data_IF_653014938874
#
_entry.id   IF_653014938874
#
_cell.length_a   1.000
_cell.length_b   1.000
_cell.length_c   1.000
_cell.angle_alpha   90.00
_cell.angle_beta   90.00
_cell.angle_gamma   90.00
#
_symmetry.space_group_name_H-M   'P 1'
#
loop_
_entity.id
_entity.type
_entity.pdbx_description
1 polymer ?
#
# COMPACT_ATOMS: atom_id res chain seq x y z
N UNK A 1 2.64 -27.88 -15.25
CA UNK A 1 3.20 -26.57 -15.45
C UNK A 1 3.40 -26.31 -13.99
N UNK A 2 4.46 -25.95 -13.05
CA UNK A 2 4.59 -25.50 -12.16
C UNK A 2 5.62 -24.61 -11.72
N UNK A 3 5.43 -23.74 -10.88
CA UNK A 3 6.45 -22.82 -10.21
C UNK A 3 6.85 -22.78 -8.96
N UNK A 4 8.04 -22.65 -8.64
CA UNK A 4 8.95 -22.90 -7.45
C UNK A 4 9.77 -21.58 -7.34
N UNK A 5 9.33 -21.31 -5.66
CA UNK A 5 10.56 -20.48 -5.50
C UNK A 5 11.59 -20.84 -4.10
N UNK A 6 13.05 -20.69 -4.44
CA UNK A 6 13.90 -20.73 -3.51
C UNK A 6 14.56 -19.75 -3.15
N UNK A 7 14.49 -18.85 -1.88
CA UNK A 7 15.21 -17.90 -2.00
C UNK A 7 14.62 -16.54 -2.83
N UNK A 8 16.18 -16.36 -3.42
CA UNK A 8 16.16 -15.03 -4.58
C UNK A 8 15.47 -15.34 -6.00
N UNK A 9 15.61 -16.53 -5.99
CA UNK A 9 15.27 -17.51 -7.81
C UNK A 9 13.81 -17.55 -7.82
N UNK A 10 12.70 -17.98 -8.87
CA UNK A 10 11.76 -18.22 -9.02
C UNK A 10 11.80 -19.28 -10.57
N UNK A 11 11.36 -20.41 -10.12
CA UNK A 11 12.09 -21.26 -11.04
C UNK A 11 10.32 -21.87 -12.05
N UNK A 12 10.56 -21.30 -13.01
CA UNK A 12 8.91 -21.55 -14.01
C UNK A 12 8.99 -22.99 -14.82
N UNK A 13 8.49 -24.05 -15.18
CA UNK A 13 8.54 -25.20 -15.70
C UNK A 13 7.15 -25.03 -16.37
N UNK A 14 7.41 -25.29 -17.80
CA UNK A 14 6.46 -25.08 -18.79
C UNK A 14 6.45 -26.39 -19.72
N UNK A 15 5.77 -27.59 -19.48
CA UNK A 15 6.22 -29.18 -19.99
C UNK A 15 7.40 -29.25 -19.24
N UNK A 16 8.42 -29.09 -20.78
CA UNK A 16 9.63 -30.08 -20.40
C UNK A 16 11.04 -28.69 -20.27
N UNK A 17 10.21 -27.59 -20.14
CA UNK A 17 11.48 -26.38 -20.26
C UNK A 17 11.63 -25.30 -19.03
N UNK A 18 12.47 -25.57 -18.59
CA UNK A 18 12.51 -24.59 -16.90
C UNK A 18 13.54 -23.12 -17.26
N UNK A 19 12.89 -22.53 -17.14
CA UNK A 19 13.58 -21.08 -17.24
C UNK A 19 13.58 -20.69 -15.27
N UNK A 20 14.95 -20.12 -14.99
CA UNK A 20 15.29 -19.66 -14.07
C UNK A 20 14.92 -18.22 -13.90
N UNK A 21 14.23 -17.18 -13.24
CA UNK A 21 14.63 -15.85 -13.14
C UNK A 21 14.92 -15.43 -11.61
N UNK A 22 15.39 -14.12 -11.58
CA UNK A 22 15.64 -13.50 -9.80
C UNK A 22 14.18 -13.27 -9.60
N UNK A 23 13.94 -13.47 -8.43
CA UNK A 23 12.64 -13.08 -7.69
C UNK A 23 12.56 -11.57 -7.95
N UNK A 24 13.57 -10.22 -7.97
CA UNK A 24 13.45 -8.93 -7.77
C UNK A 24 13.07 -9.03 -9.53
N UNK A 25 13.32 -9.95 -10.07
CA UNK A 25 12.36 -9.42 -11.72
C UNK A 25 10.77 -9.66 -11.92
N UNK A 26 10.71 -10.59 -10.92
CA UNK A 26 9.13 -11.24 -11.31
C UNK A 26 8.19 -10.85 -9.98
N UNK A 27 8.62 -10.22 -8.67
CA UNK A 27 7.82 -9.94 -7.92
C UNK A 27 7.52 -8.79 -7.43
N UNK A 28 6.52 -8.23 -7.29
CA UNK A 28 6.11 -6.97 -7.08
C UNK A 28 6.57 -6.17 -6.05
N UNK A 29 7.15 -4.60 -6.17
CA UNK A 29 7.89 -4.09 -5.00
C UNK A 29 7.39 -4.56 -3.72
N UNK A 30 6.22 -4.36 -3.17
CA UNK A 30 5.53 -4.47 -1.80
C UNK A 30 5.80 -6.31 -1.83
N UNK A 31 6.01 -7.62 -2.34
CA UNK A 31 6.02 -8.64 -2.04
C UNK A 31 7.85 -8.36 -1.62
N UNK A 32 8.36 -7.87 -2.42
CA UNK A 32 9.99 -7.80 -2.34
C UNK A 32 10.31 -7.33 -0.94
N UNK A 33 9.60 -6.28 -0.05
CA UNK A 33 10.25 -5.86 0.85
C UNK A 33 9.27 -5.77 2.67
N UNK A 34 8.57 -7.27 2.05
CA UNK A 34 7.53 -7.74 2.77
C UNK A 34 7.99 -8.41 4.47
N UNK A 35 7.77 -7.29 5.28
CA UNK A 35 8.31 -8.03 6.59
C UNK A 35 7.88 -9.45 7.17
N UNK A 36 6.18 -9.63 6.86
CA UNK A 36 5.65 -10.85 6.70
C UNK A 36 5.11 -11.41 5.71
N UNK A 37 5.98 -12.59 5.34
CA UNK A 37 5.67 -13.21 4.25
C UNK A 37 5.01 -14.62 4.50
N UNK A 38 4.76 -15.07 5.84
CA UNK A 38 3.94 -15.90 6.05
C UNK A 38 3.32 -15.18 7.15
N UNK A 39 1.89 -15.44 7.21
CA UNK A 39 0.72 -15.14 8.38
C UNK A 39 1.19 -15.39 9.49
N UNK A 40 1.12 -14.15 10.67
CA UNK A 40 1.46 -14.84 11.60
C UNK A 40 0.55 -15.77 12.46
N UNK A 41 -0.49 -15.51 11.90
CA UNK A 41 -2.29 -16.37 12.30
C UNK A 41 -2.64 -17.18 11.21
N UNK A 42 -2.73 -17.84 10.87
CA UNK A 42 -3.49 -18.81 10.29
C UNK A 42 -4.02 -20.36 10.69
N UNK A 43 -5.49 -20.63 10.33
CA UNK A 43 -5.75 -22.27 10.18
C UNK A 43 -4.84 -23.29 9.87
N UNK A 44 -4.75 -22.74 8.38
CA UNK A 44 -3.96 -23.59 7.43
C UNK A 44 -2.82 -23.20 7.15
N UNK A 45 -1.92 -23.08 6.80
CA UNK A 45 -0.57 -23.03 5.64
C UNK A 45 -0.49 -23.43 4.75
N UNK A 46 -0.77 -23.15 3.26
CA UNK A 46 -0.81 -24.37 2.44
C UNK A 46 1.21 -24.28 2.19
N UNK A 47 1.78 -24.84 1.38
CA UNK A 47 2.98 -24.80 1.17
C UNK A 47 3.94 -24.81 2.70
N UNK A 48 4.86 -24.96 1.84
CA UNK A 48 6.55 -24.23 3.05
C UNK A 48 6.55 -22.93 3.39
N UNK A 49 6.94 -22.36 4.44
CA UNK A 49 7.49 -21.15 4.58
C UNK A 49 8.31 -20.60 3.56
N UNK A 50 8.08 -19.89 3.08
CA UNK A 50 9.15 -19.48 2.11
C UNK A 50 10.21 -18.53 3.16
N UNK A 51 11.67 -18.46 2.48
CA UNK A 51 12.39 -17.76 3.22
C UNK A 51 12.20 -16.06 2.94
N UNK A 52 11.89 -15.58 3.39
CA UNK A 52 12.42 -13.91 2.93
C UNK A 52 13.10 -13.87 1.80
N UNK A 53 12.43 -12.72 1.17
CA UNK A 53 13.75 -12.32 0.09
C UNK A 53 14.33 -10.59 0.28
N UNK A 54 13.55 -10.23 1.41
CA UNK A 54 13.92 -8.98 1.99
C UNK A 54 15.23 -8.26 1.33
N UNK A 55 14.41 -7.79 -0.06
CA UNK A 55 14.67 -6.66 -0.75
C UNK A 55 14.44 -5.59 -0.85
N UNK A 56 14.05 -5.04 0.93
CA UNK A 56 13.81 -3.90 1.26
C UNK A 56 14.44 -2.92 0.24
N UNK A 57 15.95 -2.64 -0.16
CA UNK A 57 15.96 -1.22 -1.00
C UNK A 57 15.05 -1.12 -2.06
N UNK A 58 15.24 -2.24 -3.12
CA UNK A 58 14.74 -2.90 -4.33
C UNK A 58 12.93 -2.17 -3.87
N UNK A 59 12.03 -2.66 -3.22
CA UNK A 59 10.57 -2.30 -2.33
C UNK A 59 10.98 -1.09 -2.09
N UNK A 60 11.71 -0.19 -2.00
CA UNK A 60 11.51 1.13 -1.56
C UNK A 60 12.00 2.64 -2.77
N UNK A 61 12.89 1.89 -3.70
CA UNK A 61 13.36 2.61 -4.69
C UNK A 61 12.55 3.87 -5.14
N UNK A 62 11.69 3.33 -5.88
CA UNK A 62 10.30 4.28 -6.32
C UNK A 62 9.74 5.33 -4.82
N UNK A 63 9.66 5.10 -3.66
CA UNK A 63 9.54 5.93 -2.26
C UNK A 63 10.43 6.99 -2.29
N UNK A 64 11.42 6.11 -2.47
CA UNK A 64 12.85 7.39 -1.72
C UNK A 64 13.00 7.90 -3.51
N UNK A 65 12.97 8.18 -4.23
CA UNK A 65 12.51 8.60 -5.43
C UNK A 65 11.88 9.83 -5.23
N UNK A 66 10.54 9.63 -5.20
CA UNK A 66 9.94 10.59 -4.27
C UNK A 66 10.04 12.04 -3.23
N UNK A 67 10.67 10.92 -2.62
CA UNK A 67 10.80 11.29 -1.14
C UNK A 67 12.43 12.51 -1.34
N UNK A 68 13.17 12.22 -2.51
CA UNK A 68 14.50 12.88 -2.86
C UNK A 68 13.82 14.58 -3.59
N UNK A 69 12.90 14.28 -4.31
CA UNK A 69 12.26 14.97 -5.26
C UNK A 69 11.87 16.71 -4.68
N UNK A 70 12.38 17.55 -5.10
CA UNK A 70 11.97 19.35 -4.57
C UNK A 70 10.62 19.23 -4.61
N UNK A 71 10.18 19.86 -3.22
CA UNK A 71 8.46 19.78 -2.89
C UNK A 71 7.82 20.03 -4.83
N UNK A 72 8.53 21.09 -5.40
CA UNK A 72 7.81 21.09 -6.61
C UNK A 72 7.24 20.64 -7.66
N UNK A 73 8.79 19.62 -7.89
CA UNK A 73 8.40 18.56 -8.29
C UNK A 73 7.91 17.49 -8.45
N UNK A 74 7.66 17.04 -7.01
CA UNK A 74 7.26 16.22 -6.73
C UNK A 74 5.75 16.62 -6.86
N UNK A 75 5.75 17.93 -6.66
CA UNK A 75 3.90 18.12 -6.92
C UNK A 75 3.45 18.11 -8.26
N UNK A 76 4.00 18.73 -9.09
CA UNK A 76 4.00 18.11 -10.38
C UNK A 76 3.99 17.01 -10.80
N UNK A 77 4.75 15.80 -10.48
CA UNK A 77 4.86 14.20 -10.99
C UNK A 77 3.28 13.79 -9.95
N UNK A 78 2.98 14.63 -9.10
CA UNK A 78 1.43 13.87 -8.32
C UNK A 78 0.62 14.44 -9.34
N UNK A 79 0.62 15.56 -9.77
CA UNK A 79 -0.40 16.61 -10.67
C UNK A 79 -0.99 15.84 -12.02
N UNK A 80 0.61 14.89 -12.16
CA UNK A 80 0.31 14.54 -13.91
C UNK A 80 -0.14 12.82 -13.53
N UNK A 81 0.34 11.95 -12.55
CA UNK A 81 -0.41 10.76 -12.01
C UNK A 81 -2.21 11.38 -12.10
N UNK A 82 -2.67 12.08 -11.01
CA UNK A 82 -3.63 12.16 -11.00
C UNK A 82 -4.45 12.63 -12.00
N UNK A 83 -3.98 13.41 -12.98
CA UNK A 83 -4.41 13.55 -14.35
C UNK A 83 -5.01 12.48 -15.36
N UNK A 84 -4.10 11.62 -15.06
CA UNK A 84 -4.51 10.03 -15.67
C UNK A 84 -5.44 9.03 -14.85
N UNK A 85 -5.82 9.37 -13.66
CA UNK A 85 -6.32 8.50 -12.85
C UNK A 85 -8.10 8.65 -13.59
N UNK A 86 -8.59 7.76 -14.04
CA UNK A 86 -10.10 7.90 -14.71
C UNK A 86 -11.14 7.45 -13.57
N UNK A 87 -10.96 7.47 -12.19
CA UNK A 87 -12.04 7.20 -11.26
C UNK A 87 -12.28 6.08 -11.08
N UNK A 88 -12.12 4.92 -11.54
CA UNK A 88 -12.80 3.73 -11.84
C UNK A 88 -12.85 3.16 -10.56
N UNK A 89 -12.25 3.40 -9.11
CA UNK A 89 -12.35 2.53 -8.09
C UNK A 89 -11.99 0.81 -7.16
N UNK A 90 -11.25 0.77 -8.78
CA UNK A 90 -10.16 -0.02 -8.30
C UNK A 90 -9.90 -0.46 -7.38
N UNK A 91 -8.65 0.70 -6.73
CA UNK A 91 -7.83 0.79 -5.50
C UNK A 91 -8.53 0.85 -4.30
N UNK A 92 -9.85 1.10 -4.26
CA UNK A 92 -10.68 0.81 -3.55
C UNK A 92 -11.08 -0.20 -3.09
N UNK A 93 -11.66 -0.92 -4.33
CA UNK A 93 -12.43 -1.78 -4.04
C UNK A 93 -11.80 -3.55 -4.04
N UNK A 94 -10.28 -3.15 -4.37
CA UNK A 94 -9.68 -3.90 -3.81
C UNK A 94 -8.86 -4.05 -2.47
N UNK A 95 -9.25 -3.09 -1.60
CA UNK A 95 -8.63 -3.11 -0.14
C UNK A 95 -9.12 -3.52 0.64
N UNK A 96 -9.00 -4.41 1.77
CA UNK A 96 -9.61 -4.89 2.56
C UNK A 96 -9.85 -3.85 3.73
N UNK A 97 -9.16 -2.73 4.15
CA UNK A 97 -9.31 -1.59 4.91
C UNK A 97 -11.00 -0.76 4.36
N UNK A 98 -11.42 -0.74 2.99
CA UNK A 98 -11.98 0.16 2.66
C UNK A 98 -13.24 -0.94 2.69
N UNK A 99 -13.89 -1.03 3.63
CA UNK A 99 -15.15 -1.22 4.08
C UNK A 99 -16.70 -0.76 4.53
N UNK A 100 -16.17 0.66 4.73
CA UNK A 100 -17.46 1.23 5.37
C UNK A 100 -18.72 1.26 4.66
N UNK A 101 -19.51 1.20 5.55
CA UNK A 101 -21.12 1.44 4.95
C UNK A 101 -21.60 2.54 3.69
N UNK A 102 -20.69 3.78 4.97
CA UNK A 102 -20.87 5.09 3.91
C UNK A 102 -19.76 5.63 3.88
N UNK A 103 -19.68 6.06 2.31
CA UNK A 103 -18.19 6.29 1.66
C UNK A 103 -18.82 8.10 1.01
N UNK A 104 -17.75 8.97 1.44
CA UNK A 104 -17.37 9.97 0.94
C UNK A 104 -17.24 10.19 -0.66
N UNK A 105 -16.91 9.43 -0.94
CA UNK A 105 -16.95 9.40 -2.44
C UNK A 105 -18.52 8.88 -3.50
N UNK A 106 -19.18 8.37 -2.36
CA UNK A 106 -20.59 7.92 -2.49
C UNK A 106 -21.61 9.13 -2.56
N UNK A 107 -21.20 10.21 -1.75
CA UNK A 107 -22.06 10.48 -1.08
C UNK A 107 -22.34 12.51 -1.90
N UNK A 108 -23.27 12.30 -2.39
CA UNK A 108 -24.09 13.64 -2.63
C UNK A 108 -24.30 14.93 -1.99
N UNK A 109 -24.19 14.93 -0.41
CA UNK A 109 -24.70 15.81 0.51
C UNK A 109 -23.90 15.48 1.79
N UNK A 110 -23.03 16.17 2.40
CA UNK A 110 -22.12 16.81 1.37
C UNK A 110 -21.50 16.60 0.58
N UNK A 111 -21.12 17.64 -0.44
CA UNK A 111 -20.33 16.91 -2.13
C UNK A 111 -19.21 16.92 -1.46
N UNK A 112 -17.89 16.12 -1.41
CA UNK A 112 -16.84 16.13 -0.56
C UNK A 112 -15.66 16.23 -2.48
N UNK A 113 -16.20 15.75 -3.41
CA UNK A 113 -15.69 15.27 -5.04
C UNK A 113 -16.21 15.42 -5.89
N UNK A 114 -16.18 16.47 -6.82
CA UNK A 114 -17.35 16.20 -7.95
C UNK A 114 -17.32 15.27 -8.50
N UNK A 115 -18.46 14.93 -9.37
CA UNK A 115 -18.53 13.80 -10.08
C UNK A 115 -17.70 13.40 -11.33
N UNK A 116 -17.37 14.69 -12.11
CA UNK A 116 -16.38 14.28 -13.20
C UNK A 116 -14.97 14.22 -12.55
N UNK A 117 -14.03 13.43 -13.12
CA UNK A 117 -12.54 13.41 -12.36
C UNK A 117 -11.64 14.42 -13.26
N UNK A 118 -11.53 14.93 -12.25
CA UNK A 118 -10.30 16.14 -12.16
C UNK A 118 -9.16 16.15 -11.05
N UNK A 119 -7.92 16.28 -11.93
CA UNK A 119 -6.71 15.89 -10.97
C UNK A 119 -6.72 16.42 -9.60
N UNK A 120 -7.40 17.50 -9.48
CA UNK A 120 -7.63 17.89 -7.86
C UNK A 120 -8.26 17.08 -7.16
N UNK A 121 -9.96 16.83 -7.40
CA UNK A 121 -10.63 16.00 -7.17
C UNK A 121 -10.19 14.81 -6.87
N UNK A 122 -9.48 13.90 -8.10
CA UNK A 122 -8.56 12.54 -7.53
C UNK A 122 -7.53 12.95 -6.40
N UNK A 123 -6.46 13.86 -6.72
CA UNK A 123 -5.40 13.93 -5.65
C UNK A 123 -6.47 14.00 -4.12
N UNK A 124 -7.63 14.84 -3.68
CA UNK A 124 -7.79 14.95 -2.55
C UNK A 124 -8.96 13.52 -2.17
N UNK A 125 -9.27 12.71 -3.03
CA UNK A 125 -9.90 11.30 -3.28
C UNK A 125 -8.79 10.41 -2.66
N UNK A 126 -7.69 10.25 -3.02
CA UNK A 126 -6.49 9.81 -2.36
C UNK A 126 -6.47 9.94 -1.16
N UNK A 127 -5.50 11.35 -0.86
CA UNK A 127 -5.89 12.13 0.63
C UNK A 127 -6.62 11.54 1.56
N UNK A 128 -7.71 11.90 1.03
CA UNK A 128 -9.20 11.34 2.21
C UNK A 128 -8.73 9.61 2.66
N UNK A 129 -8.83 9.24 1.31
CA UNK A 129 -8.68 7.56 1.62
C UNK A 129 -7.45 6.83 2.45
N UNK A 130 -6.10 8.17 2.25
CA UNK A 130 -4.77 7.02 2.71
C UNK A 130 -5.49 8.05 4.40
N UNK A 131 -5.58 9.14 5.03
CA UNK A 131 -5.74 8.97 6.02
C UNK A 131 -6.89 8.32 6.75
N UNK A 132 -8.40 8.09 5.95
CA UNK A 132 -8.85 6.82 6.42
C UNK A 132 -8.17 5.37 7.01
N UNK A 133 -7.16 5.12 5.66
CA UNK A 133 -6.55 3.86 6.14
C UNK A 133 -5.48 3.94 7.16
N UNK A 134 -4.90 5.26 7.44
CA UNK A 134 -3.80 5.00 8.41
C UNK A 134 -3.91 4.25 9.93
N UNK A 135 -3.30 3.83 10.26
CA UNK A 135 -3.21 2.48 11.03
C UNK A 135 -3.90 1.21 10.73
N UNK A 136 -5.05 1.36 9.60
CA UNK A 136 -5.20 -0.28 8.89
C UNK A 136 -4.31 -0.95 7.50
N UNK A 137 -3.60 0.17 6.94
CA UNK A 137 -3.33 -0.47 6.18
C UNK A 137 -1.77 -1.28 6.31
N UNK A 138 -1.13 -2.32 5.28
CA UNK A 138 -0.65 -3.10 5.84
C UNK A 138 0.34 -3.30 4.41
N UNK A 139 0.47 -2.51 3.79
CA UNK A 139 1.08 -2.57 2.83
C UNK A 139 1.60 -3.51 1.81
N UNK A 140 0.44 -4.04 1.33
CA UNK A 140 -0.23 -5.00 0.61
C UNK A 140 0.20 -4.55 -0.99
N UNK A 141 0.36 -3.07 -1.39
CA UNK A 141 0.50 -2.94 -2.76
C UNK A 141 -0.61 -2.99 -3.81
N UNK A 142 -1.49 -3.55 -3.13
CA UNK A 142 -2.59 -4.37 -3.97
C UNK A 142 -3.59 -2.88 -4.38
N UNK A 143 -3.78 -1.70 -4.25
CA UNK A 143 -4.56 -0.10 -4.74
C UNK A 143 -3.64 0.29 -5.61
N UNK A 144 -1.97 -0.39 -5.98
CA UNK A 144 -1.32 -0.32 -7.17
C UNK A 144 -1.61 -1.12 -8.43
N UNK A 145 -1.27 -2.74 -7.85
CA UNK A 145 -1.37 -3.74 -8.65
C UNK A 145 -2.94 -3.87 -9.24
N UNK A 146 -4.02 -3.11 -8.77
CA UNK A 146 -5.28 -2.98 -9.59
C UNK A 146 -5.48 -1.59 -10.48
N UNK A 147 -4.78 -0.85 -10.18
CA UNK A 147 -4.77 0.04 -10.97
C UNK A 147 -4.31 0.14 -12.41
N UNK A 148 -5.45 0.39 -13.25
CA UNK A 148 -5.23 0.11 -14.46
C UNK A 148 -4.58 1.24 -15.79
N UNK A 149 -4.00 2.00 -15.04
CA UNK A 149 -2.93 3.03 -15.80
C UNK A 149 -2.11 3.50 -14.99
N UNK A 150 -1.52 2.60 -13.79
CA UNK A 150 -0.65 2.69 -13.40
C UNK A 150 -0.23 3.55 -12.37
N UNK A 151 -0.81 3.70 -11.93
CA UNK A 151 -0.46 5.29 -10.62
C UNK A 151 0.05 4.45 -9.21
N UNK A 152 1.13 4.85 -8.84
CA UNK A 152 2.11 4.30 -7.92
C UNK A 152 1.36 4.74 -6.47
N UNK A 153 -0.17 4.36 -6.53
CA UNK A 153 -0.48 4.82 -5.28
C UNK A 153 -0.06 3.72 -3.91
N UNK A 154 0.84 2.92 -4.21
CA UNK A 154 1.09 2.54 -2.86
C UNK A 154 2.37 3.44 -2.29
N UNK A 155 3.03 4.32 -2.96
CA UNK A 155 4.16 5.20 -2.71
C UNK A 155 3.33 6.45 -1.28
N UNK A 156 2.18 6.30 -1.61
CA UNK A 156 1.50 7.57 -0.78
C UNK A 156 0.60 6.26 0.54
N UNK A 157 0.71 4.96 0.14
CA UNK A 157 -0.13 4.30 1.61
C UNK A 157 0.88 3.84 2.17
N UNK A 158 2.67 3.67 1.70
CA UNK A 158 3.55 3.04 2.45
C UNK A 158 4.12 4.35 3.37
N UNK A 159 4.02 5.40 2.90
CA UNK A 159 4.70 6.76 3.53
C UNK A 159 3.79 7.10 4.69
N UNK A 160 2.48 6.82 4.14
CA UNK A 160 1.38 6.79 6.02
C UNK A 160 1.67 5.43 6.70
N UNK A 161 2.16 4.28 6.35
CA UNK A 161 2.51 3.53 6.99
C UNK A 161 3.69 3.62 8.05
N UNK A 162 4.91 4.13 7.42
CA UNK A 162 5.80 4.54 7.66
C UNK A 162 5.72 5.58 9.01
N UNK A 163 5.03 6.37 8.61
CA UNK A 163 4.66 7.90 9.50
C UNK A 163 3.95 7.44 10.76
N UNK A 164 2.92 5.99 10.52
CA UNK A 164 2.64 5.41 11.58
C UNK A 164 3.19 5.01 12.61
N UNK A 165 4.33 3.67 11.99
CA UNK A 165 4.87 2.85 12.75
C UNK A 165 6.09 4.22 13.61
N UNK A 166 6.63 5.22 12.79
CA UNK A 166 7.41 6.15 13.50
C UNK A 166 7.23 6.79 14.45
N UNK A 167 5.60 7.55 14.29
CA UNK A 167 4.71 7.99 15.22
C UNK A 167 4.40 7.40 16.62
N UNK A 168 4.06 6.30 16.16
CA UNK A 168 3.06 5.71 17.03
C UNK A 168 3.39 4.45 17.39
N UNK A 169 4.58 3.57 16.93
CA UNK A 169 4.97 2.44 17.30
C UNK A 169 4.05 1.24 16.57
N UNK A 170 3.25 1.35 15.75
CA UNK A 170 1.99 0.61 15.59
C UNK A 170 1.61 -0.08 13.93
N UNK A 171 1.55 -1.01 14.04
CA UNK A 171 1.72 -2.00 12.62
C UNK A 171 0.14 -2.57 12.72
N UNK A 172 -0.70 -2.66 11.18
CA UNK A 172 -1.77 -2.57 11.88
C UNK A 172 -1.75 -4.30 11.41
N UNK A 173 -2.58 -5.01 12.05
CA UNK A 173 -3.16 -6.52 11.59
C UNK A 173 -1.85 -7.45 12.80
N UNK A 174 -0.72 -7.06 13.63
CA UNK A 174 0.07 -7.52 14.33
C UNK A 174 -0.53 -7.78 15.92
N UNK A 175 -1.30 -6.91 16.55
CA UNK A 175 -1.60 -7.19 17.79
C UNK A 175 -3.29 -6.95 17.78
N UNK A 176 -3.88 -8.07 18.09
CA UNK A 176 -5.26 -8.21 18.26
C UNK A 176 -5.91 -7.23 19.39
N UNK A 177 -5.45 -7.49 20.59
CA UNK A 177 -5.39 -7.08 22.02
C UNK A 177 -5.12 -5.14 21.81
N UNK A 178 -4.33 -4.82 21.27
CA UNK A 178 -4.68 -3.09 20.88
C UNK A 178 -5.53 -2.78 20.15
N UNK A 179 -5.56 -1.59 20.77
CA UNK A 179 -6.81 -0.39 20.34
C UNK A 179 -6.21 -0.15 18.93
N UNK A 180 -7.69 0.19 18.05
CA UNK A 180 -7.21 0.87 16.60
C UNK A 180 -6.64 2.23 16.87
N UNK A 181 -5.68 2.34 16.29
CA UNK A 181 -4.86 3.77 16.62
C UNK A 181 -5.79 4.97 16.42
N UNK A 182 -6.78 5.32 15.44
CA UNK A 182 -7.45 6.23 15.25
C UNK A 182 -8.21 6.62 16.33
N UNK A 183 -8.76 5.53 17.06
CA UNK A 183 -9.75 5.35 18.54
C UNK A 183 -8.62 5.44 19.57
N UNK A 184 -7.55 4.95 19.93
CA UNK A 184 -7.05 4.88 20.98
C UNK A 184 -6.25 6.52 21.39
N UNK A 185 -6.41 6.80 22.53
CA UNK A 185 -5.71 8.42 23.33
C UNK A 185 -4.63 8.03 24.01
N UNK A 186 -3.51 8.67 24.34
CA UNK A 186 -2.70 8.39 25.41
C UNK A 186 -2.19 9.65 25.27
N UNK A 187 -1.78 10.43 26.84
CA UNK A 187 -1.49 11.34 27.23
C UNK A 187 -0.30 11.59 26.87
N UNK A 188 0.61 10.53 26.74
CA UNK A 188 2.12 10.72 25.88
C UNK A 188 2.43 10.65 24.34
N UNK A 189 1.34 11.10 23.43
CA UNK A 189 0.81 11.23 22.46
C UNK A 189 2.33 11.90 22.27
N UNK A 190 2.80 11.93 20.94
CA UNK A 190 4.04 12.47 20.03
C UNK A 190 3.90 13.38 19.97
N UNK A 191 2.70 14.46 20.04
CA UNK A 191 2.38 15.53 18.90
C UNK A 191 2.58 16.97 20.10
N UNK A 192 3.06 17.83 19.63
CA UNK A 192 3.77 18.71 20.12
C UNK A 192 2.80 19.70 20.31
N UNK A 193 1.33 19.73 19.81
CA UNK A 193 0.74 20.78 19.44
C UNK A 193 -0.44 21.02 20.54
N UNK A 194 -1.19 19.83 21.61
CA UNK A 194 -1.67 19.82 22.42
C UNK A 194 -1.05 19.89 23.78
N UNK A 195 -1.00 20.57 24.32
CA UNK A 195 -0.33 20.63 25.49
C UNK A 195 -0.71 21.10 26.08
#
# INVERSE_FOLDING_TARGET
DDITRDGDKVVVTVGSRKKECPASEVLFDNCLGCEFPVPQEYDILLDESSSLVADKTTSREGIETLEEMPQEQRWDFWEKEFSRCIRCYACRSVCPACFCERCFVEESEPQWIAPVPRWQDNLIFQVIRNIHVAGRCTDCGECERACPVDIPLRSLTKEMYDLVDDLYHFKAGMDKEAAPLMTHYETTDPEDFIK
#
